data_IF_599599509559
#
_entry.id   IF_599599509559
#
_cell.length_a   1.000
_cell.length_b   1.000
_cell.length_c   1.000
_cell.angle_alpha   90.00
_cell.angle_beta   90.00
_cell.angle_gamma   90.00
#
_symmetry.space_group_name_H-M   'P 1'
#
loop_
_entity.id
_entity.type
_entity.pdbx_description
1 polymer ?
#
# COMPACT_ATOMS: atom_id res chain seq x y z
N UNK A 1 6.22 1.11 3.67
CA UNK A 1 4.91 0.93 3.34
C UNK A 1 4.28 2.13 3.74
N UNK A 2 3.38 2.53 2.47
CA UNK A 2 2.85 3.61 2.50
C UNK A 2 1.41 3.53 2.58
N UNK A 3 0.75 4.24 3.39
CA UNK A 3 -0.97 4.44 3.17
C UNK A 3 -1.37 5.48 2.39
N UNK A 4 -1.96 5.18 1.60
CA UNK A 4 -2.55 6.30 0.44
C UNK A 4 -4.13 6.38 0.92
N UNK A 5 -4.40 7.67 0.05
CA UNK A 5 -5.93 7.90 0.44
C UNK A 5 -7.14 7.51 -0.29
N UNK A 6 -8.14 7.17 0.48
CA UNK A 6 -9.22 6.17 -0.23
C UNK A 6 -10.60 7.20 -0.47
N UNK A 7 -10.57 8.02 0.47
CA UNK A 7 -11.82 9.25 0.66
C UNK A 7 -11.36 10.33 -0.81
N UNK A 8 -11.71 10.08 -2.43
CA UNK A 8 -11.64 11.30 -2.67
C UNK A 8 -12.74 10.88 -3.81
N UNK A 9 -13.32 12.34 -4.13
CA UNK A 9 -14.34 13.12 -4.29
C UNK A 9 -14.00 13.31 -5.60
N UNK A 10 -15.14 13.33 -6.68
CA UNK A 10 -14.79 14.18 -7.85
C UNK A 10 -15.62 15.44 -8.27
N UNK A 11 -16.30 15.97 -7.06
CA UNK A 11 -16.71 17.09 -6.85
C UNK A 11 -15.46 18.10 -6.36
N UNK A 12 -14.49 17.18 -5.85
CA UNK A 12 -13.05 18.18 -4.93
C UNK A 12 -12.28 18.18 -5.88
N UNK A 13 -12.21 17.44 -6.81
CA UNK A 13 -11.31 17.46 -7.75
C UNK A 13 -11.80 18.41 -9.70
N UNK A 14 -13.38 18.66 -9.19
CA UNK A 14 -14.00 19.44 -10.25
C UNK A 14 -13.74 21.42 -9.61
N UNK A 15 -13.94 21.03 -8.30
CA UNK A 15 -13.76 22.23 -7.69
C UNK A 15 -12.28 22.84 -7.43
N UNK A 16 -11.63 21.98 -7.34
CA UNK A 16 -9.75 22.68 -7.55
C UNK A 16 -9.91 22.79 -8.93
N UNK A 17 -10.11 22.09 -10.00
CA UNK A 17 -9.49 22.21 -10.81
C UNK A 17 -9.82 23.21 -11.37
N UNK A 18 -11.30 24.07 -11.04
CA UNK A 18 -11.83 25.24 -11.30
C UNK A 18 -10.60 26.29 -10.59
N UNK A 19 -10.93 26.23 -9.15
CA UNK A 19 -9.72 27.49 -8.21
C UNK A 19 -8.63 27.45 -8.66
N UNK A 20 -7.46 26.52 -9.10
CA UNK A 20 -6.36 26.44 -9.37
C UNK A 20 -6.07 26.74 -11.15
N UNK A 21 -7.35 27.14 -12.17
CA UNK A 21 -7.15 27.34 -13.29
C UNK A 21 -6.81 26.18 -14.15
N UNK A 22 -6.89 25.01 -13.82
CA UNK A 22 -6.60 23.72 -14.40
C UNK A 22 -5.19 23.65 -14.08
N UNK A 23 -4.22 23.96 -13.30
CA UNK A 23 -2.96 23.20 -12.35
C UNK A 23 -3.62 21.86 -11.63
N UNK A 24 -4.84 21.65 -11.08
CA UNK A 24 -4.63 20.53 -10.52
C UNK A 24 -4.66 19.12 -10.76
N UNK A 25 -5.52 18.95 -12.33
CA UNK A 25 -5.20 18.05 -13.04
C UNK A 25 -4.10 17.62 -12.91
N UNK A 26 -2.85 18.48 -13.10
CA UNK A 26 -1.89 18.13 -13.49
C UNK A 26 -0.88 17.35 -12.28
N UNK A 27 -1.34 18.39 -10.91
CA UNK A 27 -0.95 17.35 -9.90
C UNK A 27 -1.81 16.08 -9.47
N UNK A 28 -2.78 16.21 -9.67
CA UNK A 28 -3.43 15.01 -9.74
C UNK A 28 -2.96 13.65 -10.64
N UNK A 29 -2.67 13.81 -11.61
CA UNK A 29 -1.84 12.81 -12.86
C UNK A 29 -0.45 12.77 -12.28
N UNK A 30 0.50 13.63 -11.91
CA UNK A 30 1.37 13.11 -10.72
C UNK A 30 0.94 12.44 -9.33
N UNK A 31 -0.26 12.76 -8.75
CA UNK A 31 0.00 11.20 -7.95
C UNK A 31 -0.61 9.92 -8.16
N UNK A 32 -1.23 9.97 -9.28
CA UNK A 32 -2.36 9.11 -9.87
C UNK A 32 -1.22 7.66 -10.44
N UNK A 33 -0.18 8.50 -10.98
CA UNK A 33 0.94 7.48 -11.60
C UNK A 33 2.27 6.80 -10.39
N UNK A 34 2.55 7.92 -9.42
CA UNK A 34 3.07 6.99 -8.08
C UNK A 34 2.31 6.18 -7.44
N UNK A 35 0.96 6.38 -7.00
CA UNK A 35 0.05 5.44 -6.43
C UNK A 35 0.01 4.57 -6.63
N UNK A 36 -0.27 3.91 -8.52
CA UNK A 36 -1.08 3.05 -9.43
C UNK A 36 0.85 2.35 -9.21
N UNK A 37 2.04 3.14 -9.13
CA UNK A 37 3.47 2.15 -9.39
C UNK A 37 3.52 1.66 -8.05
N UNK A 38 3.07 2.30 -7.55
CA UNK A 38 3.24 1.31 -5.46
C UNK A 38 2.26 0.35 -5.91
N UNK A 39 0.77 0.69 -5.83
CA UNK A 39 -0.30 -0.27 -5.51
C UNK A 39 -0.48 -1.28 -6.56
N UNK A 40 0.02 -0.75 -7.55
CA UNK A 40 0.26 -2.44 -8.85
C UNK A 40 1.90 -2.71 -8.72
N UNK A 41 2.33 -3.02 -8.08
CA UNK A 41 4.16 -3.07 -8.17
C UNK A 41 4.29 -4.50 -8.74
N UNK A 42 3.17 -5.41 -8.30
CA UNK A 42 3.39 -6.87 -8.70
C UNK A 42 3.58 -7.24 -10.20
N UNK A 43 2.69 -5.99 -11.06
CA UNK A 43 2.44 -6.10 -12.54
C UNK A 43 4.29 -6.12 -13.22
N UNK A 44 5.01 -5.83 -12.70
CA UNK A 44 6.43 -5.47 -13.13
C UNK A 44 6.36 -4.09 -14.09
N UNK A 45 5.42 -3.68 -14.08
CA UNK A 45 4.97 -2.25 -15.25
C UNK A 45 4.80 -0.76 -14.68
N UNK A 46 5.61 -0.06 -15.07
CA UNK A 46 5.51 1.19 -14.78
C UNK A 46 4.71 2.15 -15.23
N UNK A 47 3.99 2.96 -14.91
CA UNK A 47 3.43 3.97 -15.12
C UNK A 47 4.16 5.14 -15.49
N UNK A 48 3.90 5.64 -16.86
CA UNK A 48 4.85 6.86 -17.31
C UNK A 48 4.72 7.79 -16.53
N UNK A 49 5.91 8.40 -16.32
CA UNK A 49 5.85 9.94 -15.38
C UNK A 49 5.22 11.34 -15.98
N UNK A 50 4.85 12.07 -15.38
CA UNK A 50 4.33 13.43 -15.36
C UNK A 50 4.55 14.11 -16.38
N UNK A 51 5.96 14.19 -16.64
CA UNK A 51 7.12 14.98 -17.56
C UNK A 51 6.83 14.15 -19.02
N UNK A 52 6.53 13.24 -19.24
CA UNK A 52 6.25 12.26 -20.39
C UNK A 52 4.94 12.84 -20.96
N UNK A 53 4.01 12.41 -19.46
CA UNK A 53 2.50 12.84 -20.40
C UNK A 53 2.58 14.64 -20.82
N UNK A 54 2.84 15.35 -19.96
CA UNK A 54 2.94 16.57 -20.43
C UNK A 54 3.66 16.84 -21.75
N UNK A 55 5.09 16.65 -22.02
CA UNK A 55 6.18 16.67 -23.19
C UNK A 55 5.09 16.23 -24.50
N UNK A 56 4.64 14.90 -23.73
CA UNK A 56 4.28 14.03 -25.58
C UNK A 56 2.81 14.24 -25.84
N UNK A 57 1.70 15.07 -24.93
CA UNK A 57 0.95 15.65 -24.87
C UNK A 57 1.19 16.60 -25.60
N UNK A 58 1.72 17.64 -25.57
CA UNK A 58 1.76 18.84 -26.51
C UNK A 58 2.26 18.35 -27.74
N UNK A 59 3.15 17.49 -28.17
CA UNK A 59 3.92 16.74 -29.35
C UNK A 59 2.91 16.20 -29.60
N UNK A 60 2.10 15.34 -29.66
CA UNK A 60 0.98 14.55 -30.28
C UNK A 60 -0.24 14.86 -30.20
N UNK A 61 -0.52 16.12 -29.95
CA UNK A 61 -1.79 17.06 -30.31
C UNK A 61 -2.60 16.60 -29.20
N UNK A 62 -2.64 16.26 -28.06
CA UNK A 62 -3.63 15.19 -27.04
C UNK A 62 -3.62 14.15 -27.34
N UNK A 63 -3.22 13.35 -27.84
CA UNK A 63 -3.13 12.08 -28.39
C UNK A 63 -2.69 10.91 -27.09
N UNK A 64 -1.37 11.17 -26.83
CA UNK A 64 -0.68 10.76 -26.31
C UNK A 64 -1.72 10.44 -24.35
N UNK A 65 -2.10 12.03 -23.36
CA UNK A 65 -2.69 11.73 -22.49
C UNK A 65 -4.22 10.85 -22.83
N UNK A 66 -4.58 10.37 -23.99
CA UNK A 66 -5.58 9.78 -24.17
C UNK A 66 -4.96 7.99 -23.68
N UNK A 67 -4.04 7.46 -24.24
CA UNK A 67 -3.54 6.08 -24.25
C UNK A 67 -2.67 5.78 -22.84
N UNK A 68 -2.51 7.43 -22.50
CA UNK A 68 -2.05 7.25 -21.04
C UNK A 68 -2.91 6.83 -19.83
N UNK A 69 -3.99 7.39 -20.09
CA UNK A 69 -5.45 7.02 -19.38
C UNK A 69 -5.98 5.75 -19.47
N UNK A 70 -6.09 4.95 -20.75
CA UNK A 70 -6.47 3.68 -21.14
C UNK A 70 -5.31 2.90 -20.50
N UNK A 71 -4.20 3.14 -20.20
CA UNK A 71 -2.98 2.14 -19.77
C UNK A 71 -3.33 2.30 -18.74
N UNK A 72 -3.30 3.43 -17.87
CA UNK A 72 -3.87 3.62 -16.43
C UNK A 72 -4.86 2.74 -15.57
N UNK A 73 -6.09 3.06 -16.76
CA UNK A 73 -7.31 2.67 -16.16
C UNK A 73 -7.00 0.50 -16.33
N UNK A 74 -6.32 0.02 -17.46
CA UNK A 74 -6.02 -1.13 -17.75
C UNK A 74 -5.13 -1.86 -16.76
N UNK A 75 -4.02 -0.99 -15.88
CA UNK A 75 -3.38 -1.41 -14.80
C UNK A 75 -3.98 -1.42 -13.71
N UNK A 76 -5.23 -0.45 -13.17
CA UNK A 76 -5.78 -0.66 -11.97
C UNK A 76 -7.38 -1.49 -12.01
N UNK A 77 -7.90 -2.09 -13.42
CA UNK A 77 -8.57 -3.24 -13.75
C UNK A 77 -7.91 -4.58 -13.70
N UNK A 78 -6.60 -4.83 -14.14
CA UNK A 78 -5.55 -6.22 -13.75
C UNK A 78 -5.42 -5.93 -12.20
N UNK A 79 -4.99 -5.09 -11.63
CA UNK A 79 -4.55 -5.32 -9.98
C UNK A 79 -5.83 -5.02 -9.18
N UNK A 80 -7.63 -4.99 -9.44
CA UNK A 80 -8.38 -5.23 -8.96
C UNK A 80 -9.03 -6.55 -9.20
N UNK A 81 -8.81 -6.82 -10.50
CA UNK A 81 -8.99 -8.49 -10.66
C UNK A 81 -8.09 -9.61 -10.13
N UNK A 82 -6.61 -8.94 -9.78
CA UNK A 82 -5.92 -10.55 -8.99
C UNK A 82 -5.91 -10.12 -7.73
N UNK A 83 -7.00 -9.21 -6.92
CA UNK A 83 -7.73 -9.06 -5.65
C UNK A 83 -8.87 -9.51 -5.22
N UNK A 84 -9.26 -10.23 -6.64
CA UNK A 84 -11.17 -10.35 -6.66
C UNK A 84 -11.95 -9.35 -6.45
N UNK A 85 -11.83 -8.09 -7.26
CA UNK A 85 -12.70 -7.33 -6.96
C UNK A 85 -12.89 -6.85 -8.55
N UNK A 86 -14.44 -6.86 -8.51
CA UNK A 86 -14.22 -6.33 -9.78
C UNK A 86 -14.50 -4.87 -10.25
N UNK A 87 -13.71 -4.86 -11.44
CA UNK A 87 -13.04 -3.80 -12.07
C UNK A 87 -14.17 -2.71 -12.10
N UNK A 88 -14.16 -1.37 -12.33
CA UNK A 88 -14.96 -0.68 -12.00
C UNK A 88 -14.80 0.25 -13.67
N UNK A 89 -14.05 0.58 -13.94
CA UNK A 89 -13.58 0.83 -15.27
C UNK A 89 -12.50 -0.28 -16.27
N UNK A 90 -12.70 -0.07 -17.73
CA UNK A 90 -11.60 -0.77 -18.25
C UNK A 90 -11.32 1.04 -19.41
N UNK A 91 -10.17 0.23 -20.27
CA UNK A 91 -9.76 1.14 -21.02
C UNK A 91 -10.43 1.70 -22.12
N UNK A 92 -11.23 0.30 -22.72
CA UNK A 92 -12.58 0.79 -23.65
C UNK A 92 -13.71 1.69 -22.89
N UNK A 93 -14.26 1.57 -21.83
CA UNK A 93 -14.90 1.77 -21.11
C UNK A 93 -14.81 3.68 -20.84
N UNK A 94 -13.58 3.61 -20.37
CA UNK A 94 -12.90 5.36 -20.38
C UNK A 94 -12.55 5.78 -21.58
N UNK A 95 -12.73 5.41 -22.47
CA UNK A 95 -12.37 5.89 -23.82
C UNK A 95 -13.74 6.20 -24.06
N UNK A 96 -14.82 4.84 -24.13
CA UNK A 96 -16.25 5.49 -24.46
C UNK A 96 -16.86 6.54 -24.01
N UNK A 97 -16.87 6.52 -22.18
CA UNK A 97 -17.10 7.80 -22.02
C UNK A 97 -16.82 8.98 -22.21
N UNK A 98 -15.55 9.15 -22.83
CA UNK A 98 -14.54 10.40 -23.38
C UNK A 98 -15.74 10.90 -24.64
N UNK A 99 -15.69 9.74 -25.43
CA UNK A 99 -15.62 9.76 -26.73
C UNK A 99 -16.94 10.27 -27.55
N UNK A 100 -18.08 8.90 -26.68
CA UNK A 100 -19.50 8.69 -26.95
C UNK A 100 -20.48 9.75 -26.04
N UNK A 101 -19.66 10.34 -24.68
CA UNK A 101 -19.94 10.67 -23.48
C UNK A 101 -20.28 12.16 -23.49
N UNK A 102 -19.03 12.53 -24.29
CA UNK A 102 -19.05 14.12 -24.75
C UNK A 102 -20.21 14.28 -25.92
N UNK A 103 -20.41 13.43 -26.31
CA UNK A 103 -21.41 13.73 -28.19
C UNK A 103 -22.69 14.08 -27.01
N UNK A 104 -23.25 13.29 -25.39
CA UNK A 104 -24.37 13.25 -24.81
C UNK A 104 -24.13 14.71 -23.85
N UNK A 105 -24.14 15.96 -24.51
CA UNK A 105 -23.75 17.32 -23.45
C UNK A 105 -22.65 17.62 -22.28
N UNK A 106 -21.79 16.87 -22.97
CA UNK A 106 -20.09 16.82 -22.20
C UNK A 106 -20.04 16.61 -20.74
N UNK A 107 -21.15 15.02 -20.43
CA UNK A 107 -21.43 14.71 -19.21
C UNK A 107 -20.42 13.53 -19.24
N UNK A 108 -19.83 13.11 -20.57
CA UNK A 108 -19.25 11.93 -20.61
C UNK A 108 -17.77 11.76 -19.62
N UNK A 109 -17.20 12.94 -19.94
CA UNK A 109 -15.78 13.19 -18.76
C UNK A 109 -15.95 12.71 -17.96
N UNK A 110 -16.81 13.77 -17.12
CA UNK A 110 -17.29 13.76 -15.68
C UNK A 110 -17.48 12.75 -15.35
N UNK A 111 -18.68 11.24 -16.29
CA UNK A 111 -18.72 10.37 -15.11
C UNK A 111 -17.40 9.41 -15.67
N UNK A 112 -16.26 9.52 -16.68
CA UNK A 112 -15.34 8.59 -16.92
C UNK A 112 -14.45 9.03 -15.34
N UNK A 113 -14.24 10.21 -15.25
CA UNK A 113 -13.13 10.86 -14.50
C UNK A 113 -13.46 9.87 -12.66
N UNK A 114 -15.04 10.08 -12.83
CA UNK A 114 -16.05 9.48 -11.17
C UNK A 114 -15.45 8.44 -11.37
N UNK A 115 -15.85 7.25 -12.43
CA UNK A 115 -15.52 6.17 -12.11
C UNK A 115 -13.92 5.72 -12.10
N UNK A 116 -13.44 6.18 -12.45
CA UNK A 116 -11.72 6.73 -12.43
C UNK A 116 -11.42 6.94 -10.83
N UNK A 117 -11.55 7.34 -10.41
CA UNK A 117 -11.24 8.05 -9.24
C UNK A 117 -11.87 7.13 -8.01
N UNK A 118 -12.82 6.59 -8.62
CA UNK A 118 -13.53 5.83 -7.39
C UNK A 118 -12.84 4.16 -7.61
N UNK A 119 -12.52 4.09 -8.23
CA UNK A 119 -11.40 2.79 -8.86
C UNK A 119 -9.99 2.42 -8.84
N UNK A 120 -9.47 4.16 -8.52
CA UNK A 120 -8.50 4.04 -7.64
C UNK A 120 -8.34 4.35 -6.14
N UNK A 121 -9.91 4.82 -5.93
CA UNK A 121 -9.81 4.15 -4.37
C UNK A 121 -10.32 3.17 -3.58
N UNK A 122 -10.89 2.14 -4.39
CA UNK A 122 -10.76 0.77 -4.47
C UNK A 122 -9.17 0.35 -4.35
N UNK A 123 -8.54 0.35 -5.25
CA UNK A 123 -7.37 -0.02 -5.58
C UNK A 123 -6.55 0.49 -4.36
N UNK A 124 -6.69 1.41 -3.95
CA UNK A 124 -5.64 2.24 -2.70
C UNK A 124 -6.24 1.55 -1.10
N UNK A 125 -7.38 1.49 -1.28
CA UNK A 125 -8.18 0.76 -0.10
C UNK A 125 -7.43 -1.09 0.10
N UNK A 126 -7.34 -1.71 -1.32
CA UNK A 126 -6.54 -3.30 -1.05
C UNK A 126 -5.66 -2.94 -0.82
N UNK A 127 -4.50 -1.96 -1.10
CA UNK A 127 -3.08 -1.98 -0.57
C UNK A 127 -3.29 -1.39 1.03
N UNK A 128 -4.37 -0.17 1.56
CA UNK A 128 -4.22 -0.19 3.04
C UNK A 128 -4.59 -1.84 3.88
N UNK A 129 -5.58 -2.48 3.15
CA UNK A 129 -5.91 -3.60 3.84
C UNK A 129 -4.38 -4.74 4.15
N UNK A 130 -3.51 -4.72 2.89
CA UNK A 130 -2.59 -5.52 2.68
C UNK A 130 -1.83 -5.31 3.89
N UNK A 131 -1.05 -3.95 4.01
CA UNK A 131 -0.34 -3.06 4.68
C UNK A 131 -0.78 -2.71 6.11
N UNK A 132 -1.83 -3.37 6.71
CA UNK A 132 -2.57 -3.11 7.71
C UNK A 132 -2.37 -4.74 8.45
N UNK A 133 -2.77 -5.65 7.38
CA UNK A 133 -2.30 -7.15 7.50
C UNK A 133 -0.86 -7.34 7.86
N UNK A 134 0.11 -6.86 7.54
CA UNK A 134 1.23 -7.23 7.52
C UNK A 134 1.89 -6.35 8.96
N UNK A 135 1.65 -4.88 9.11
CA UNK A 135 1.96 -4.54 10.55
C UNK A 135 1.14 -5.34 11.60
N UNK A 136 -0.03 -5.82 11.50
CA UNK A 136 -0.63 -6.78 12.86
C UNK A 136 0.55 -8.09 13.22
N UNK A 137 0.66 -8.57 11.50
CA UNK A 137 1.26 -10.09 11.83
C UNK A 137 2.62 -9.67 12.14
N UNK A 138 3.21 -8.65 11.93
CA UNK A 138 4.48 -8.29 12.25
C UNK A 138 4.76 -7.96 14.16
N UNK A 139 3.46 -7.06 14.80
CA UNK A 139 2.97 -6.92 15.66
C UNK A 139 2.74 -8.39 16.77
N UNK A 140 2.45 -9.64 15.88
CA UNK A 140 2.54 -10.25 16.51
C UNK A 140 3.57 -11.38 16.85
N UNK A 141 4.39 -11.42 16.10
CA UNK A 141 5.44 -12.12 15.52
C UNK A 141 6.60 -11.07 16.75
N UNK A 142 6.70 -9.89 16.89
CA UNK A 142 7.13 -9.46 18.16
C UNK A 142 7.05 -9.38 19.14
N UNK A 143 5.28 -9.49 19.44
CA UNK A 143 4.72 -10.05 20.86
C UNK A 143 5.21 -11.20 21.50
N UNK A 144 4.97 -12.18 20.19
CA UNK A 144 5.50 -13.49 20.84
C UNK A 144 7.08 -13.64 20.92
N UNK A 145 7.76 -13.05 20.35
CA UNK A 145 9.39 -12.90 20.49
C UNK A 145 9.76 -12.45 21.57
N UNK A 146 8.88 -11.50 22.50
CA UNK A 146 9.26 -10.88 23.46
C UNK A 146 8.68 -11.58 24.71
N UNK A 147 7.43 -12.52 24.22
CA UNK A 147 7.34 -13.31 25.61
C UNK A 147 7.99 -14.93 25.71
N UNK A 148 8.65 -14.88 24.61
CA UNK A 148 9.85 -16.15 24.65
C UNK A 148 10.87 -15.50 25.20
N UNK A 149 11.44 -14.90 25.21
CA UNK A 149 12.65 -13.87 25.68
C UNK A 149 12.38 -13.53 27.18
N UNK A 150 11.00 -13.18 27.49
CA UNK A 150 11.34 -13.30 29.52
C UNK A 150 10.73 -14.64 29.69
N UNK A 151 10.09 -15.56 29.12
CA UNK A 151 10.00 -16.98 29.48
C UNK A 151 11.77 -17.34 29.62
N UNK A 152 12.71 -17.22 28.35
CA UNK A 152 13.93 -17.99 28.92
C UNK A 152 14.36 -17.03 29.84
N UNK A 153 14.32 -15.79 29.82
CA UNK A 153 15.20 -15.15 31.33
C UNK A 153 14.81 -16.17 32.43
N UNK A 154 12.88 -15.60 32.76
CA UNK A 154 12.56 -16.51 33.97
C UNK A 154 13.03 -18.13 34.67
N UNK A 155 13.43 -18.60 33.25
CA UNK A 155 13.91 -20.15 33.27
C UNK A 155 15.26 -19.76 33.87
N UNK A 156 16.23 -18.99 33.26
CA UNK A 156 17.82 -18.72 33.35
C UNK A 156 18.08 -18.55 34.71
N UNK A 157 16.69 -17.75 35.17
CA UNK A 157 16.37 -17.36 36.88
C UNK A 157 16.68 -18.55 37.51
N UNK A 158 15.49 -19.03 37.48
CA UNK A 158 15.18 -20.47 38.15
C UNK A 158 16.64 -21.44 37.77
N UNK A 159 17.71 -21.72 37.08
CA UNK A 159 18.77 -22.65 37.10
C UNK A 159 19.39 -22.34 37.47
N UNK A 160 19.67 -20.61 37.74
CA UNK A 160 20.84 -20.03 38.22
C UNK A 160 20.69 -20.16 40.26
N UNK A 161 19.04 -19.85 40.80
CA UNK A 161 18.74 -20.61 41.93
C UNK A 161 19.19 -22.00 42.40
N UNK A 162 18.87 -22.95 41.26
CA UNK A 162 18.80 -23.99 41.59
C UNK A 162 20.34 -24.45 41.36
N UNK A 163 21.47 -23.94 40.84
CA UNK A 163 23.22 -23.81 40.77
C UNK A 163 23.56 -23.74 42.18
N UNK A 164 23.06 -22.20 42.39
CA UNK A 164 23.49 -21.80 43.70
C UNK A 164 23.07 -22.61 45.27
N UNK A 165 22.21 -23.19 45.20
CA UNK A 165 21.44 -24.06 46.38
C UNK A 165 22.12 -25.27 46.10
N UNK A 166 22.95 -26.21 44.49
CA UNK A 166 23.71 -27.05 44.44
C UNK A 166 25.29 -26.82 45.02
N UNK A 167 25.33 -25.76 45.21
CA UNK A 167 26.69 -25.33 45.63
C UNK A 167 26.97 -25.04 47.18
N UNK A 168 25.88 -24.60 47.78
CA UNK A 168 25.39 -24.68 49.14
C UNK A 168 25.61 -26.44 50.12
N UNK A 169 24.97 -26.89 49.05
CA UNK A 169 24.75 -28.80 49.69
C UNK A 169 26.10 -29.67 49.26
N UNK A 170 27.00 -28.41 48.24
CA UNK A 170 28.32 -29.15 48.29
C UNK A 170 29.68 -29.47 49.10
N UNK A 171 29.16 -27.59 50.25
CA UNK A 171 30.29 -27.05 51.52
C UNK A 171 30.46 -28.11 52.09
N UNK A 172 29.62 -28.68 52.87
CA UNK A 172 29.66 -29.48 54.19
C UNK A 172 30.44 -31.05 53.90
N UNK A 173 30.79 -31.48 52.97
CA UNK A 173 31.24 -32.87 51.91
C UNK A 173 32.76 -32.40 52.64
N UNK A 174 33.42 -31.37 51.65
CA UNK A 174 34.54 -30.83 51.78
C UNK A 174 35.28 -31.18 53.06
N UNK A 175 34.83 -30.55 54.32
CA UNK A 175 35.02 -30.32 55.58
C UNK A 175 35.28 -31.71 56.48
N UNK A 176 34.67 -32.57 56.31
CA UNK A 176 34.97 -33.95 57.61
C UNK A 176 36.03 -34.72 56.69
N UNK A 177 36.10 -34.49 55.48
CA UNK A 177 37.75 -35.12 55.26
C UNK A 177 39.09 -34.42 55.98
N UNK A 178 39.07 -33.57 56.21
CA UNK A 178 40.24 -32.72 56.66
C UNK A 178 40.14 -33.22 58.70
N UNK A 179 39.56 -33.66 58.95
CA UNK A 179 39.75 -34.10 60.21
C UNK A 179 40.28 -35.47 60.81
N UNK A 180 40.81 -36.28 59.71
CA UNK A 180 41.29 -37.30 60.12
C UNK A 180 42.80 -37.23 59.41
N UNK A 181 43.43 -36.71 59.85
CA UNK A 181 44.85 -36.84 59.57
C UNK A 181 45.61 -36.02 61.02
#
# INVERSE_FOLDING_TARGET
MQFFKTNRGVIAYWFLSLITFGIYPLYFIHRVHVELNEVCKDDGKKTRGFFLYFFFGLITIGIYPICWWCFAANRMNDCMTRNNMKPRISAVSWLCWNIFGSLLFGLGPIIAMYKFIHSLNDVNEIHNQQVRASITANQTAQATAAAVAAAQAAIAAQQAAAQASAATVITPVIEEKTEEN
#
